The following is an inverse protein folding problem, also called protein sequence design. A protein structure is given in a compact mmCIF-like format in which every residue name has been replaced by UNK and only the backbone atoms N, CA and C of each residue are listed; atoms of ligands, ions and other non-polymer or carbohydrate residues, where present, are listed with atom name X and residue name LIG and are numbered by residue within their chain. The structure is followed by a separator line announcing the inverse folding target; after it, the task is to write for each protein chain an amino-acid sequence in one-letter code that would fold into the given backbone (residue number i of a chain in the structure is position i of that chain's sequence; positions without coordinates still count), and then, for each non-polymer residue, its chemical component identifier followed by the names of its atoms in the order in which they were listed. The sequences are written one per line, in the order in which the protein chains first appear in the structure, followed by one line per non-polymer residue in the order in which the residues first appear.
data_IF_728195660253
#
_entry.id   IF_728195660253
#
_cell.length_a   1.000
_cell.length_b   1.000
_cell.length_c   1.000
_cell.angle_alpha   90.00
_cell.angle_beta   90.00
_cell.angle_gamma   90.00
#
_symmetry.space_group_name_H-M   'P 1'
#
loop_
_entity.id
_entity.type
_entity.pdbx_description
1 polymer ?
#
# COMPACT_ATOMS: atom_id res chain seq x y z
N UNK A 1 36.56 -29.71 43.82
CA UNK A 1 35.86 -28.31 43.46
C UNK A 1 35.81 -26.73 43.84
N UNK A 2 36.57 -26.87 45.12
CA UNK A 2 36.91 -25.07 45.49
C UNK A 2 38.36 -24.94 44.67
N UNK A 3 39.50 -25.79 44.69
CA UNK A 3 40.59 -25.47 43.71
C UNK A 3 40.43 -25.25 42.52
N UNK A 4 39.10 -25.90 41.39
CA UNK A 4 38.91 -26.14 39.92
C UNK A 4 38.02 -24.87 39.69
N UNK A 5 37.08 -23.94 40.75
CA UNK A 5 36.75 -22.92 40.52
C UNK A 5 37.66 -21.97 40.65
N UNK A 6 38.34 -22.05 41.64
CA UNK A 6 40.12 -21.33 42.08
C UNK A 6 40.60 -21.14 39.81
N UNK A 7 40.99 -21.99 39.86
CA UNK A 7 42.04 -22.61 38.00
C UNK A 7 41.02 -21.50 37.13
N UNK A 8 39.53 -21.98 37.11
CA UNK A 8 38.63 -21.26 36.01
C UNK A 8 38.33 -20.19 35.89
N UNK A 9 38.32 -19.42 37.65
CA UNK A 9 38.38 -17.78 37.74
C UNK A 9 40.04 -17.15 37.03
N UNK A 10 41.00 -18.07 37.29
CA UNK A 10 42.36 -17.26 36.82
C UNK A 10 42.36 -17.53 35.39
N UNK A 11 41.63 -18.76 34.81
CA UNK A 11 41.92 -18.90 33.17
C UNK A 11 41.00 -18.09 32.45
N UNK A 12 39.63 -17.28 33.35
CA UNK A 12 38.52 -16.34 32.71
C UNK A 12 39.76 -15.00 32.44
N UNK A 13 39.72 -14.36 33.87
CA UNK A 13 40.99 -12.97 34.24
C UNK A 13 42.24 -13.69 33.09
N UNK A 14 42.98 -14.58 32.56
CA UNK A 14 44.24 -14.36 31.53
C UNK A 14 43.48 -14.45 30.23
N UNK A 15 42.69 -15.21 29.95
CA UNK A 15 41.93 -14.94 28.51
C UNK A 15 41.18 -13.69 27.98
N UNK A 16 39.94 -12.55 29.35
CA UNK A 16 40.20 -11.80 28.88
C UNK A 16 40.70 -10.24 29.60
N UNK A 17 41.68 -10.58 30.40
CA UNK A 17 42.84 -9.19 30.76
C UNK A 17 42.70 -8.85 29.26
N UNK A 18 43.46 -9.33 28.71
CA UNK A 18 43.65 -8.45 27.19
C UNK A 18 42.76 -7.49 26.36
N UNK A 19 41.46 -8.20 26.27
CA UNK A 19 40.23 -7.50 26.09
C UNK A 19 40.38 -6.71 26.77
N UNK A 20 39.98 -6.53 28.11
CA UNK A 20 39.60 -5.40 29.31
C UNK A 20 40.82 -4.57 29.28
N UNK A 21 42.03 -4.69 29.18
CA UNK A 21 42.83 -3.69 29.13
C UNK A 21 43.20 -3.04 27.87
N UNK A 22 42.24 -3.52 26.60
CA UNK A 22 42.15 -2.87 25.38
C UNK A 22 40.95 -1.79 25.96
N UNK A 23 39.82 -2.28 26.21
CA UNK A 23 38.53 -1.61 26.39
C UNK A 23 39.06 -0.86 27.30
N UNK A 24 39.62 -0.83 28.72
CA UNK A 24 40.07 0.40 29.44
C UNK A 24 41.12 1.57 29.39
N UNK A 25 41.71 0.92 28.42
CA UNK A 25 42.83 1.77 27.29
C UNK A 25 41.97 2.82 26.50
N UNK A 26 41.05 1.69 25.92
CA UNK A 26 40.03 3.00 25.00
C UNK A 26 39.50 3.65 25.46
N UNK A 27 38.72 2.89 27.09
CA UNK A 27 38.01 4.38 27.69
C UNK A 27 38.59 5.24 28.05
N UNK A 28 39.93 4.69 28.96
CA UNK A 28 40.37 5.78 29.07
C UNK A 28 41.11 7.53 28.45
N UNK A 29 41.50 6.82 27.05
CA UNK A 29 42.01 7.36 25.74
C UNK A 29 40.83 8.10 25.36
N UNK A 30 39.86 7.38 24.81
CA UNK A 30 38.35 8.38 24.28
C UNK A 30 37.37 8.53 25.29
N UNK A 31 38.01 9.00 26.57
CA UNK A 31 36.44 9.30 27.46
C UNK A 31 35.35 9.24 27.29
N UNK A 32 35.32 9.78 25.99
CA UNK A 32 33.42 10.08 25.49
C UNK A 32 33.31 9.18 24.35
N UNK A 33 34.47 7.97 23.89
CA UNK A 33 33.89 7.06 22.76
C UNK A 33 32.62 6.16 22.83
N UNK A 34 32.41 5.98 24.05
CA UNK A 34 31.78 4.54 24.63
C UNK A 34 29.95 5.52 23.98
N UNK A 35 30.65 6.07 24.63
CA UNK A 35 28.72 7.28 24.91
C UNK A 35 28.58 7.83 23.14
N UNK A 36 29.98 8.31 22.66
CA UNK A 36 29.77 9.03 21.11
C UNK A 36 29.13 7.35 20.33
N UNK A 37 30.15 6.41 20.29
CA UNK A 37 29.20 5.01 19.99
C UNK A 37 27.88 4.85 20.27
N UNK A 38 27.41 4.99 21.38
CA UNK A 38 26.10 4.81 21.78
C UNK A 38 25.56 5.38 21.16
N UNK A 39 25.76 6.92 20.89
CA UNK A 39 24.67 7.77 20.61
C UNK A 39 24.55 8.12 19.46
N UNK A 40 25.99 7.18 18.35
CA UNK A 40 25.75 7.27 16.94
C UNK A 40 24.97 6.41 16.34
N UNK A 41 24.85 4.92 17.51
CA UNK A 41 24.34 3.62 16.93
C UNK A 41 22.87 4.39 16.72
N UNK A 42 22.28 4.31 15.47
CA UNK A 42 21.12 5.10 15.19
C UNK A 42 20.12 3.74 15.65
N UNK A 43 19.52 3.17 16.09
CA UNK A 43 18.35 2.48 15.89
C UNK A 43 17.80 1.99 14.67
N UNK A 44 17.40 1.10 14.09
CA UNK A 44 16.30 0.68 13.20
C UNK A 44 15.57 1.47 12.81
N UNK A 45 14.88 1.84 13.88
CA UNK A 45 14.10 3.02 13.93
C UNK A 45 14.26 4.04 13.06
N UNK A 46 15.27 4.59 13.78
CA UNK A 46 15.61 5.97 13.80
C UNK A 46 15.99 6.22 12.34
N UNK A 47 16.71 5.14 11.78
CA UNK A 47 17.29 4.74 10.82
C UNK A 47 16.08 5.06 9.35
N UNK A 48 15.06 4.26 10.08
CA UNK A 48 14.00 4.35 8.64
C UNK A 48 12.94 5.57 8.71
N UNK A 49 12.54 6.12 9.84
CA UNK A 49 12.04 7.37 10.21
C UNK A 49 13.03 8.50 9.26
N UNK A 50 14.25 8.55 9.35
CA UNK A 50 15.15 9.39 8.86
C UNK A 50 14.82 9.20 7.30
N UNK A 51 15.12 7.78 6.92
CA UNK A 51 14.67 7.81 5.15
C UNK A 51 13.89 7.79 4.92
N UNK A 52 12.43 7.61 5.85
CA UNK A 52 11.07 8.03 5.14
C UNK A 52 11.15 9.51 5.09
N UNK A 53 11.26 10.35 5.89
CA UNK A 53 11.55 11.61 5.83
C UNK A 53 12.08 12.66 4.76
N UNK A 54 13.56 11.75 4.34
CA UNK A 54 14.25 12.05 3.38
C UNK A 54 13.95 11.69 1.90
N UNK A 55 12.78 10.79 1.74
CA UNK A 55 12.31 10.26 0.30
C UNK A 55 11.91 11.99 -0.56
N UNK A 56 12.69 11.19 -1.93
CA UNK A 56 12.26 12.86 -2.89
C UNK A 56 11.73 11.72 -3.85
N UNK A 57 11.55 12.96 -5.02
CA UNK A 57 10.50 12.01 -6.30
C UNK A 57 12.04 11.68 -6.82
N UNK A 58 11.79 10.29 -7.35
CA UNK A 58 12.57 9.81 -8.42
C UNK A 58 11.79 9.94 -9.27
N UNK A 59 10.63 9.41 -9.98
CA UNK A 59 10.14 9.92 -11.10
C UNK A 59 8.88 10.07 -11.02
N UNK A 60 8.06 10.55 -12.28
CA UNK A 60 6.66 10.88 -12.56
C UNK A 60 6.07 10.18 -13.18
N UNK A 61 4.99 9.77 -13.44
CA UNK A 61 4.32 9.08 -14.92
C UNK A 61 3.95 10.12 -15.87
N UNK A 62 4.26 10.00 -17.30
CA UNK A 62 3.74 10.90 -18.25
C UNK A 62 2.27 11.26 -18.00
N UNK A 63 1.65 12.60 -18.18
CA UNK A 63 0.57 12.82 -17.99
C UNK A 63 -0.53 11.96 -19.50
N UNK A 64 -1.15 11.63 -18.81
CA UNK A 64 -2.65 10.75 -19.53
C UNK A 64 -2.90 11.44 -20.82
N UNK A 65 -3.69 10.93 -21.82
CA UNK A 65 -4.64 11.92 -22.78
C UNK A 65 -6.21 12.36 -21.67
N UNK A 66 -6.36 11.39 -21.15
CA UNK A 66 -7.43 11.82 -20.36
C UNK A 66 -7.53 11.48 -19.04
N UNK A 67 -7.13 12.20 -18.09
CA UNK A 67 -6.44 12.60 -16.50
C UNK A 67 -7.76 11.45 -15.98
N UNK A 68 -7.53 10.77 -15.43
CA UNK A 68 -8.47 9.84 -13.98
C UNK A 68 -8.07 9.65 -12.99
N UNK A 69 -8.58 9.86 -11.63
CA UNK A 69 -7.84 10.16 -10.30
C UNK A 69 -7.38 8.75 -9.65
N UNK A 70 -6.31 8.17 -9.42
CA UNK A 70 -5.67 7.44 -9.33
C UNK A 70 -6.18 6.77 -7.60
N UNK A 71 -6.94 5.66 -7.58
CA UNK A 71 -7.89 5.88 -6.65
C UNK A 71 -7.20 4.38 -5.77
N UNK A 72 -6.52 3.91 -6.06
CA UNK A 72 -5.89 2.08 -5.54
C UNK A 72 -4.59 1.71 -6.26
N UNK A 73 -3.55 1.82 -5.60
CA UNK A 73 -2.47 1.08 -6.53
C UNK A 73 -1.75 -0.31 -5.15
N UNK A 74 -1.23 -0.99 -6.75
CA UNK A 74 -0.26 -2.45 -5.93
C UNK A 74 0.63 -3.09 -6.76
N UNK A 75 1.67 -3.36 -6.45
CA UNK A 75 2.56 -4.15 -6.90
C UNK A 75 2.98 -5.31 -7.36
N UNK A 76 3.23 -5.54 -8.51
CA UNK A 76 3.75 -7.13 -8.57
C UNK A 76 5.29 -7.45 -8.01
N UNK A 77 4.83 -8.43 -7.24
CA UNK A 77 5.60 -8.78 -6.34
C UNK A 77 7.13 -9.14 -7.16
N UNK A 78 8.33 -9.41 -7.41
CA UNK A 78 9.62 -9.82 -7.74
C UNK A 78 9.14 -11.58 -7.88
N UNK A 79 8.95 -12.07 -9.24
CA UNK A 79 8.96 -13.34 -9.12
C UNK A 79 10.77 -13.68 -9.44
N UNK A 80 10.58 -15.53 -8.75
CA UNK A 80 11.61 -15.64 -9.07
C UNK A 80 12.37 -15.39 -10.41
N UNK A 81 11.43 -15.22 -11.64
CA UNK A 81 11.98 -15.35 -13.05
C UNK A 81 12.41 -13.66 -13.34
N UNK A 82 12.00 -12.66 -12.83
CA UNK A 82 13.05 -11.30 -13.58
C UNK A 82 11.89 -11.02 -14.55
N UNK A 83 11.07 -11.22 -14.54
CA UNK A 83 10.40 -10.05 -16.10
C UNK A 83 9.29 -9.66 -15.75
N UNK A 84 8.30 -9.62 -14.72
CA UNK A 84 7.32 -9.13 -14.39
C UNK A 84 7.43 -8.15 -13.04
N UNK A 85 7.81 -6.72 -13.50
CA UNK A 85 8.13 -5.30 -12.76
C UNK A 85 6.88 -4.18 -13.18
N UNK A 86 6.18 -5.01 -12.67
CA UNK A 86 4.56 -4.01 -12.87
C UNK A 86 3.83 -2.93 -11.72
N UNK A 87 2.96 -2.17 -11.58
CA UNK A 87 2.37 -1.68 -10.90
C UNK A 87 0.98 -1.63 -11.65
N UNK A 88 -0.14 -2.10 -11.21
CA UNK A 88 -1.52 -1.29 -11.37
C UNK A 88 -1.89 -0.83 -10.60
N UNK A 89 -2.78 0.19 -11.11
CA UNK A 89 -3.49 1.25 -10.78
C UNK A 89 -5.56 1.46 -11.06
N UNK A 90 -6.27 1.44 -9.81
CA UNK A 90 -7.55 1.85 -10.24
C UNK A 90 -7.88 2.80 -10.43
N UNK A 91 -8.06 3.25 -11.56
CA UNK A 91 -8.68 4.40 -12.04
C UNK A 91 -10.16 4.96 -12.16
N UNK A 92 -10.36 5.78 -11.67
CA UNK A 92 -11.80 6.41 -11.36
C UNK A 92 -12.70 6.45 -13.00
N UNK A 93 -12.02 6.39 -13.92
CA UNK A 93 -12.56 6.02 -15.19
C UNK A 93 -13.19 4.79 -15.88
N UNK A 94 -13.02 3.89 -14.56
CA UNK A 94 -13.47 2.66 -14.34
C UNK A 94 -12.76 1.38 -15.09
N UNK A 95 -11.17 1.80 -15.05
CA UNK A 95 -9.73 0.87 -15.87
C UNK A 95 -8.86 0.60 -14.56
N UNK A 96 -8.36 -0.37 -15.28
CA UNK A 96 -7.03 -0.77 -14.44
C UNK A 96 -6.12 -0.13 -15.34
N UNK A 97 -5.15 0.63 -14.83
CA UNK A 97 -3.75 0.71 -15.64
C UNK A 97 -2.37 0.45 -15.08
N UNK A 98 -1.69 -0.11 -16.02
CA UNK A 98 -0.80 -0.82 -15.60
C UNK A 98 0.63 -0.28 -16.03
N UNK A 99 1.11 -0.08 -15.07
CA UNK A 99 2.54 0.97 -15.48
C UNK A 99 4.09 -0.18 -15.33
N UNK A 100 5.16 -0.11 -15.81
CA UNK A 100 6.59 -0.45 -15.81
C UNK A 100 6.72 -0.17 -14.05
N UNK A 101 7.19 -0.79 -13.45
CA UNK A 101 7.49 -0.06 -11.81
C UNK A 101 8.68 0.49 -11.64
N UNK A 102 9.84 0.23 -12.36
CA UNK A 102 10.57 1.33 -12.39
C UNK A 102 10.90 2.65 -13.24
N UNK A 103 10.15 2.54 -14.19
CA UNK A 103 10.05 3.73 -15.37
C UNK A 103 9.20 4.74 -14.97
N UNK A 104 7.52 3.76 -14.48
CA UNK A 104 5.96 4.62 -14.57
C UNK A 104 5.87 5.05 -15.89
N UNK A 105 6.35 3.95 -17.18
CA UNK A 105 5.64 4.44 -18.37
C UNK A 105 4.52 3.47 -17.99
N UNK A 106 3.39 4.29 -18.79
CA UNK A 106 1.80 3.34 -18.98
C UNK A 106 2.47 2.07 -20.12
N UNK A 107 1.96 0.61 -19.35
CA UNK A 107 2.37 -0.21 -20.35
C UNK A 107 0.80 -0.58 -21.40
N UNK A 108 -0.55 -0.55 -20.35
CA UNK A 108 -1.83 -1.10 -20.90
C UNK A 108 -2.70 -0.78 -19.68
N UNK A 109 -3.89 -0.46 -20.41
CA UNK A 109 -5.43 -0.15 -19.97
C UNK A 109 -6.18 -1.85 -20.00
N UNK A 110 -6.31 -2.23 -19.15
CA UNK A 110 -7.98 -2.95 -18.98
C UNK A 110 -9.08 -2.20 -18.27
N UNK A 111 -10.60 -2.75 -19.04
CA UNK A 111 -11.27 -1.81 -18.51
C UNK A 111 -12.70 -2.59 -18.47
N UNK A 112 -13.71 -2.53 -17.49
CA UNK A 112 -15.10 -3.14 -17.19
C UNK A 112 -16.27 -2.51 -17.42
N UNK A 113 -16.67 -2.04 -18.66
CA UNK A 113 -17.85 -1.35 -18.46
C UNK A 113 -19.06 -2.07 -18.73
N UNK A 114 -20.22 -1.48 -17.56
CA UNK A 114 -20.17 0.14 -17.07
C UNK A 114 -19.73 0.62 -15.92
N UNK A 115 -19.42 -0.91 -15.13
CA UNK A 115 -19.76 -0.47 -13.24
C UNK A 115 -18.29 -0.14 -13.01
N UNK A 116 -18.30 0.66 -11.54
CA UNK A 116 -17.05 0.89 -11.02
C UNK A 116 -16.41 -0.27 -10.50
N UNK A 117 -15.06 0.62 -10.40
CA UNK A 117 -13.80 -0.43 -9.90
C UNK A 117 -13.26 -0.23 -8.61
N UNK A 118 -13.32 -1.41 -7.75
CA UNK A 118 -12.89 -1.17 -6.07
C UNK A 118 -11.75 -2.16 -5.71
N UNK A 119 -11.06 -1.35 -6.56
CA UNK A 119 -9.40 -1.91 -6.26
C UNK A 119 -8.79 -2.83 -7.17
N UNK A 120 -7.61 -2.35 -7.32
CA UNK A 120 -6.69 -3.74 -8.53
C UNK A 120 -5.25 -4.39 -7.19
N UNK A 121 -5.40 -5.80 -7.33
CA UNK A 121 -4.45 -6.56 -6.58
C UNK A 121 -3.83 -7.60 -7.30
N UNK A 122 -2.87 -7.51 -7.42
CA UNK A 122 -1.49 -8.44 -7.61
C UNK A 122 -1.97 -9.75 -7.32
N UNK A 123 -1.63 -11.08 -7.85
CA UNK A 123 -1.14 -12.20 -7.22
C UNK A 123 -0.33 -12.24 -6.39
N UNK A 124 0.24 -12.85 -5.33
CA UNK A 124 1.50 -12.77 -4.79
C UNK A 124 2.29 -14.15 -5.36
N UNK A 125 2.14 -15.11 -5.92
CA UNK A 125 2.77 -16.17 -6.41
C UNK A 125 2.77 -15.99 -8.53
N UNK A 126 2.03 -15.20 -8.98
CA UNK A 126 1.86 -15.01 -10.25
C UNK A 126 1.99 -13.62 -10.77
N UNK A 127 3.19 -13.33 -10.77
CA UNK A 127 3.07 -11.63 -11.32
C UNK A 127 2.73 -10.48 -11.58
N UNK A 128 1.77 -11.64 -12.82
CA UNK A 128 1.61 -11.35 -14.00
C UNK A 128 -0.57 -11.12 -13.86
N UNK A 129 -0.58 -12.00 -12.82
CA UNK A 129 -1.94 -12.22 -12.31
C UNK A 129 -2.81 -10.67 -11.49
N UNK A 130 -4.00 -9.88 -12.27
CA UNK A 130 -4.29 -8.80 -11.56
C UNK A 130 -5.47 -9.06 -11.12
N UNK A 131 -5.91 -9.01 -9.89
CA UNK A 131 -7.44 -9.02 -9.39
C UNK A 131 -7.84 -7.62 -9.51
N UNK A 132 -9.58 -7.45 -9.88
CA UNK A 132 -10.52 -6.44 -9.56
C UNK A 132 -11.71 -6.50 -9.27
N UNK A 133 -12.57 -6.41 -7.95
CA UNK A 133 -13.79 -6.27 -7.47
C UNK A 133 -14.40 -5.37 -8.50
N UNK A 134 -15.49 -5.82 -9.00
CA UNK A 134 -16.70 -4.54 -9.88
C UNK A 134 -17.71 -4.84 -9.39
N UNK A 135 -18.30 -3.04 -9.46
CA UNK A 135 -19.98 -3.36 -8.63
C UNK A 135 -20.89 -3.81 -9.65
N UNK A 136 -20.85 -4.51 -10.44
CA UNK A 136 -21.55 -5.28 -11.41
C UNK A 136 -21.60 -7.23 -10.96
N UNK A 137 -21.14 -7.07 -9.60
CA UNK A 137 -21.13 -7.93 -8.55
C UNK A 137 -20.48 -8.94 -9.08
N UNK A 138 -19.15 -9.32 -9.87
CA UNK A 138 -18.05 -9.83 -9.86
C UNK A 138 -16.59 -9.49 -9.77
N UNK A 139 -15.59 -10.28 -9.36
CA UNK A 139 -14.38 -10.10 -9.41
C UNK A 139 -13.88 -10.60 -10.73
N UNK A 140 -12.84 -9.84 -11.57
CA UNK A 140 -12.20 -10.27 -12.49
C UNK A 140 -10.84 -10.18 -12.42
N UNK A 141 -10.05 -11.13 -12.79
CA UNK A 141 -9.04 -11.48 -13.05
C UNK A 141 -8.04 -11.55 -14.55
N UNK A 142 -7.33 -10.24 -14.70
CA UNK A 142 -6.38 -10.39 -15.87
C UNK A 142 -4.93 -10.79 -15.88
N UNK A 143 -4.56 -11.25 -17.41
CA UNK A 143 -3.52 -11.32 -17.29
C UNK A 143 -2.39 -9.96 -17.74
N UNK A 144 -1.52 -9.64 -17.14
CA UNK A 144 -0.89 -8.26 -17.47
C UNK A 144 -0.10 -7.92 -18.68
N UNK A 145 0.38 -9.66 -19.00
CA UNK A 145 1.33 -9.72 -19.97
C UNK A 145 0.68 -9.74 -21.27
N UNK A 146 -0.76 -10.18 -21.39
CA UNK A 146 -1.67 -10.18 -22.51
C UNK A 146 -2.52 -8.75 -22.67
N UNK A 147 -2.71 -8.66 -24.06
CA UNK A 147 -3.32 -7.24 -24.81
C UNK A 147 -4.76 -7.42 -24.69
N UNK A 148 -5.21 -8.55 -24.60
CA UNK A 148 -6.86 -9.01 -24.34
C UNK A 148 -7.43 -8.34 -23.72
N UNK A 149 -8.58 -7.35 -23.96
CA UNK A 149 -9.73 -6.82 -22.73
C UNK A 149 -10.25 -7.63 -22.32
N UNK A 150 -10.18 -9.11 -22.11
CA UNK A 150 -11.05 -10.25 -21.70
C UNK A 150 -10.49 -10.61 -20.48
N UNK A 151 -10.97 -10.67 -19.33
CA UNK A 151 -10.74 -11.39 -18.15
C UNK A 151 -10.11 -12.90 -18.47
N UNK A 152 -9.06 -13.39 -17.66
CA UNK A 152 -8.84 -14.80 -17.63
C UNK A 152 -9.85 -15.58 -16.89
N UNK A 153 -10.01 -14.91 -15.75
CA UNK A 153 -11.07 -15.93 -15.01
C UNK A 153 -12.05 -14.69 -14.40
N UNK A 154 -13.86 -14.68 -14.32
CA UNK A 154 -14.31 -14.14 -13.59
C UNK A 154 -15.14 -14.86 -12.76
N UNK A 155 -15.14 -14.22 -11.26
CA UNK A 155 -15.49 -14.70 -10.38
C UNK A 155 -17.35 -13.89 -9.85
N UNK A 156 -18.42 -14.83 -10.04
CA UNK A 156 -19.66 -13.72 -10.12
C UNK A 156 -20.34 -14.28 -8.65
N UNK A 157 -20.48 -13.34 -7.73
CA UNK A 157 -21.17 -13.54 -6.86
C UNK A 157 -22.54 -14.01 -7.00
N UNK A 158 -23.41 -13.49 -5.74
CA UNK A 158 -25.02 -13.89 -5.78
C UNK A 158 -25.75 -12.65 -6.66
N UNK A 159 -26.81 -13.10 -7.35
CA UNK A 159 -27.62 -11.75 -7.64
C UNK A 159 -27.88 -10.38 -6.73
N UNK A 160 -27.86 -9.49 -6.95
CA UNK A 160 -28.17 -7.97 -6.32
C UNK A 160 -26.54 -8.33 -5.54
N UNK A 161 -25.24 -8.64 -5.35
CA UNK A 161 -24.31 -8.56 -4.83
C UNK A 161 -23.60 -7.55 -5.56
N UNK A 162 -22.96 -6.03 -4.52
CA UNK A 162 -22.16 -5.34 -5.07
C UNK A 162 -21.48 -4.90 -4.45
N UNK A 163 -19.90 -5.31 -5.17
CA UNK A 163 -18.83 -5.46 -4.87
C UNK A 163 -17.99 -4.13 -4.72
N UNK A 164 -17.54 -3.80 -3.58
CA UNK A 164 -16.71 -2.42 -3.29
C UNK A 164 -15.64 -2.81 -2.14
N UNK A 165 -15.43 -3.71 -1.61
CA UNK A 165 -13.75 -4.50 -1.43
C UNK A 165 -13.74 -5.92 -1.99
N UNK A 166 -12.48 -6.08 -1.76
CA UNK A 166 -12.10 -7.53 -2.04
C UNK A 166 -10.69 -7.38 -1.71
N UNK A 167 -9.69 -9.20 -1.54
CA UNK A 167 -9.02 -8.92 -1.53
C UNK A 167 -8.10 -10.95 -1.53
N UNK A 168 -7.01 -10.90 -2.28
CA UNK A 168 -6.56 -12.16 -2.51
C UNK A 168 -5.82 -12.68 -1.66
N UNK A 169 -5.70 -14.23 -0.37
CA UNK A 169 -4.97 -14.45 0.33
C UNK A 169 -4.00 -14.98 -0.21
N UNK A 170 -2.67 -15.08 0.63
CA UNK A 170 -1.21 -14.72 0.41
C UNK A 170 -1.28 -15.90 -0.25
N UNK A 171 -1.56 -17.18 -0.28
CA UNK A 171 -1.50 -18.34 -1.43
C UNK A 171 -2.27 -18.27 -2.71
N UNK A 172 -2.61 -17.06 -3.12
CA UNK A 172 -3.50 -17.08 -4.20
C UNK A 172 -5.03 -17.99 -4.65
N UNK A 173 -5.04 -18.72 -3.44
CA UNK A 173 -5.92 -19.79 -3.54
C UNK A 173 -7.57 -19.22 -3.14
N UNK A 174 -7.75 -18.66 -2.41
CA UNK A 174 -8.67 -18.09 -2.04
C UNK A 174 -8.89 -16.12 -2.45
N UNK A 175 -10.10 -15.91 -3.01
CA UNK A 175 -10.46 -14.08 -3.48
C UNK A 175 -11.20 -14.27 -2.27
N UNK A 176 -11.43 -12.79 -1.30
CA UNK A 176 -12.98 -13.13 -0.60
C UNK A 176 -13.50 -10.98 -1.16
N UNK A 177 -14.50 -11.04 -1.05
CA UNK A 177 -14.88 -9.68 -1.48
C UNK A 177 -16.08 -8.93 -0.78
N UNK A 178 -16.36 -8.14 -0.46
CA UNK A 178 -17.73 -7.57 0.72
C UNK A 178 -18.32 -6.36 -0.09
N UNK A 179 -19.80 -7.04 0.05
CA UNK A 179 -20.83 -6.05 -0.43
C UNK A 179 -20.68 -4.68 0.12
N UNK A 180 -21.89 -3.60 -0.80
CA UNK A 180 -22.72 -2.89 0.15
C UNK A 180 -23.87 -3.52 0.25
N UNK A 181 -24.78 -2.93 1.23
CA UNK A 181 -25.87 -3.53 1.62
C UNK A 181 -26.79 -3.05 0.93
N UNK A 182 -27.31 -3.99 0.37
CA UNK A 182 -28.98 -4.11 -0.58
C UNK A 182 -29.74 -4.67 0.72
N UNK A 183 -31.01 -3.95 0.76
CA UNK A 183 -31.99 -4.20 1.79
C UNK A 183 -31.88 -4.46 3.06
N UNK A 184 -31.13 -5.75 4.05
CA UNK A 184 -31.29 -6.11 5.18
C UNK A 184 -29.66 -6.61 4.71
N UNK A 185 -29.38 -7.03 4.07
CA UNK A 185 -27.72 -8.81 4.39
C UNK A 185 -26.90 -7.70 3.75
N UNK A 186 -25.62 -8.19 3.99
CA UNK A 186 -24.36 -7.78 3.65
C UNK A 186 -23.08 -8.82 3.85
N UNK A 187 -22.80 -8.94 2.84
CA UNK A 187 -21.78 -10.47 2.66
C UNK A 187 -19.99 -10.40 2.52
N UNK A 188 -19.76 -11.25 3.11
CA UNK A 188 -18.32 -11.57 2.58
C UNK A 188 -18.22 -12.60 2.10
N UNK A 189 -18.25 -12.93 0.32
CA UNK A 189 -17.99 -13.88 -0.25
C UNK A 189 -16.99 -13.86 -1.15
N UNK A 190 -16.57 -16.00 -0.52
CA UNK A 190 -15.28 -16.01 -0.72
C UNK A 190 -15.32 -17.22 -2.20
N UNK A 191 -14.44 -17.71 -2.93
CA UNK A 191 -13.95 -18.04 -4.41
C UNK A 191 -13.12 -19.10 -4.11
N UNK A 192 -12.72 -20.03 -4.89
CA UNK A 192 -11.82 -20.75 -5.01
C UNK A 192 -10.76 -20.27 -6.55
N UNK A 193 -9.97 -19.47 -6.41
CA UNK A 193 -8.89 -18.95 -7.47
C UNK A 193 -8.40 -19.49 -8.27
N UNK A 194 -7.96 -21.01 -7.64
CA UNK A 194 -7.13 -22.36 -8.52
C UNK A 194 -7.96 -22.55 -9.76
N UNK A 195 -6.81 -22.59 -10.58
CA UNK A 195 -7.27 -23.73 -12.45
C UNK A 195 -7.43 -21.70 -13.05
N UNK A 196 -6.36 -21.84 -13.75
CA UNK A 196 -6.70 -21.37 -15.23
C UNK A 196 -7.48 -22.69 -15.85
N UNK A 197 -8.58 -22.55 -16.19
CA UNK A 197 -9.61 -23.46 -16.96
C UNK A 197 -9.60 -22.57 -18.16
N UNK A 198 -9.19 -23.75 -18.89
CA UNK A 198 -8.76 -23.55 -20.63
C UNK A 198 -10.24 -22.65 -21.36
N UNK A 199 -11.16 -22.96 -20.51
CA UNK A 199 -12.60 -22.48 -20.79
C UNK A 199 -12.85 -20.99 -20.00
N UNK A 200 -12.32 -20.30 -20.78
CA UNK A 200 -12.44 -18.42 -20.40
C UNK A 200 -13.82 -17.96 -20.66
N UNK A 201 -14.92 -19.16 -20.25
CA UNK A 201 -16.26 -18.51 -20.47
C UNK A 201 -17.08 -19.48 -19.38
N UNK A 202 -16.64 -20.07 -18.53
CA UNK A 202 -17.93 -20.27 -16.85
C UNK A 202 -16.94 -19.10 -16.11
N UNK A 203 -18.15 -18.58 -15.78
CA UNK A 203 -17.59 -17.46 -14.52
C UNK A 203 -17.93 -18.87 -12.95
N UNK A 204 -17.17 -18.46 -12.12
CA UNK A 204 -16.43 -19.62 -10.59
C UNK A 204 -17.92 -18.68 -9.90
N UNK A 205 -18.84 -20.08 -9.49
CA UNK A 205 -19.64 -20.00 -8.58
C UNK A 205 -18.87 -19.55 -7.16
N UNK A 206 -19.38 -19.03 -6.38
CA UNK A 206 -18.96 -18.77 -4.93
C UNK A 206 -18.87 -20.03 -4.06
N UNK A 207 -17.77 -19.86 -3.13
CA UNK A 207 -17.38 -21.21 -2.44
C UNK A 207 -18.52 -21.17 -0.90
N UNK A 208 -19.03 -19.90 -0.79
CA UNK A 208 -19.88 -20.02 0.73
C UNK A 208 -19.58 -18.21 0.86
N UNK A 209 -20.64 -17.75 1.56
CA UNK A 209 -20.81 -16.11 2.51
C UNK A 209 -20.92 -16.28 4.01
N UNK A 210 -20.11 -15.14 4.57
CA UNK A 210 -20.54 -14.77 5.63
C UNK A 210 -21.12 -14.20 6.00
N UNK A 211 -22.32 -13.57 6.31
CA UNK A 211 -23.91 -13.06 6.09
C UNK A 211 -24.60 -12.19 7.84
N UNK A 212 -23.50 -12.74 8.95
CA UNK A 212 -23.77 -12.10 10.31
C UNK A 212 -22.79 -11.40 10.62
N UNK A 213 -21.84 -11.31 10.16
CA UNK A 213 -20.76 -10.87 10.92
C UNK A 213 -20.50 -9.00 10.56
N UNK A 214 -21.26 -8.45 9.84
CA UNK A 214 -21.49 -7.07 9.46
C UNK A 214 -23.28 -6.59 9.22
N UNK A 215 -23.27 -5.28 9.49
CA UNK A 215 -25.02 -4.76 9.65
C UNK A 215 -24.93 -4.01 8.34
N UNK A 216 -24.08 -3.76 7.64
CA UNK A 216 -23.55 -2.47 6.81
C UNK A 216 -22.03 -2.95 5.91
N UNK A 217 -22.32 -1.83 4.63
CA UNK A 217 -21.21 -2.02 3.81
C UNK A 217 -19.89 -2.66 4.04
N UNK A 218 -19.51 -3.09 3.51
CA UNK A 218 -17.78 -3.75 4.08
C UNK A 218 -16.65 -3.13 2.86
N UNK A 219 -16.31 -2.28 3.92
CA UNK A 219 -15.64 -1.55 3.38
C UNK A 219 -14.49 -1.28 3.00
N UNK A 220 -13.68 -2.42 3.22
CA UNK A 220 -12.41 -3.30 3.21
C UNK A 220 -12.19 -4.35 3.59
N UNK A 221 -11.08 -5.26 2.72
CA UNK A 221 -10.82 -7.11 3.16
C UNK A 221 -9.29 -6.94 3.18
N UNK A 222 -8.95 -7.29 3.91
CA UNK A 222 -7.41 -7.92 4.09
C UNK A 222 -6.78 -8.76 4.38
N UNK A 223 -6.12 -9.67 3.10
CA UNK A 223 -5.98 -10.98 3.79
C UNK A 223 -4.81 -10.95 4.55
N UNK A 224 -4.18 -11.79 5.57
CA UNK A 224 -3.01 -11.68 6.39
C UNK A 224 -1.54 -12.20 5.10
N UNK A 225 -0.46 -11.06 5.27
CA UNK A 225 0.01 -11.38 4.51
C UNK A 225 0.94 -12.26 4.38
N UNK A 226 0.78 -13.27 5.46
CA UNK A 226 1.94 -14.55 5.47
C UNK A 226 1.13 -15.88 5.79
N UNK A 227 0.05 -15.65 6.38
CA UNK A 227 -1.50 -16.52 6.97
C UNK A 227 -2.52 -16.85 5.92
N UNK A 228 -2.54 -17.68 4.96
CA UNK A 228 -3.48 -17.71 4.10
C UNK A 228 -4.89 -17.91 4.31
N UNK A 229 -4.88 -18.02 5.62
CA UNK A 229 -6.62 -18.38 6.28
C UNK A 229 -7.20 -17.64 7.02
N UNK A 230 -5.90 -16.50 7.23
CA UNK A 230 -6.58 -15.11 8.59
C UNK A 230 -6.55 -14.15 7.20
N UNK A 231 -7.92 -13.63 7.59
CA UNK A 231 -8.48 -12.31 6.94
C UNK A 231 -8.73 -11.58 7.81
N UNK A 232 -9.36 -10.04 7.80
CA UNK A 232 -9.96 -8.63 8.67
C UNK A 232 -10.74 -7.82 7.35
N UNK A 233 -11.77 -7.91 8.06
CA UNK A 233 -13.11 -7.10 7.66
C UNK A 233 -13.02 -5.83 8.25
N UNK A 234 -13.21 -5.09 7.77
CA UNK A 234 -14.13 -3.66 8.40
C UNK A 234 -15.39 -2.96 7.73
N UNK A 235 -16.01 -2.50 8.47
CA UNK A 235 -17.78 -1.77 7.59
C UNK A 235 -18.14 -0.65 8.38
N UNK A 236 -18.57 0.06 7.53
CA UNK A 236 -19.37 0.92 7.70
C UNK A 236 -20.43 1.39 9.67
N UNK A 237 -20.64 -0.47 9.84
CA UNK A 237 -21.24 -0.46 11.06
C UNK A 237 -19.99 0.24 12.77
N UNK A 238 -19.25 0.31 11.97
CA UNK A 238 -18.07 0.14 12.96
C UNK A 238 -17.19 -0.68 13.67
N UNK A 239 -17.29 -1.98 13.04
CA UNK A 239 -16.73 -2.83 13.37
C UNK A 239 -15.31 -3.97 12.35
N UNK A 240 -14.51 -3.91 12.97
CA UNK A 240 -13.41 -4.98 12.58
C UNK A 240 -13.35 -6.28 12.75
N UNK A 241 -13.63 -7.15 11.92
CA UNK A 241 -13.87 -8.51 12.12
C UNK A 241 -12.61 -9.40 11.53
N UNK A 242 -11.92 -10.44 13.00
CA UNK A 242 -10.96 -11.11 12.36
C UNK A 242 -11.67 -12.32 12.30
N UNK A 243 -11.41 -13.24 10.94
CA UNK A 243 -11.42 -14.65 11.02
C UNK A 243 -10.51 -15.62 10.41
N UNK A 244 -10.66 -16.99 10.69
CA UNK A 244 -9.73 -18.44 10.57
C UNK A 244 -10.65 -18.57 9.82
N UNK A 245 -10.91 -18.86 8.31
CA UNK A 245 -11.38 -19.22 7.31
C UNK A 245 -10.88 -20.42 6.78
N UNK A 246 -10.48 -21.54 7.46
CA UNK A 246 -10.32 -22.97 7.70
C UNK A 246 -10.86 -23.79 8.91
N UNK A 247 -12.02 -22.75 8.94
CA UNK A 247 -13.37 -23.22 9.79
C UNK A 247 -14.37 -23.74 9.19
N UNK A 248 -15.57 -24.73 9.68
CA UNK A 248 -16.15 -25.25 8.74
C UNK A 248 -17.68 -24.24 8.78
N UNK A 249 -18.02 -23.14 9.51
CA UNK A 249 -18.88 -22.03 9.68
C UNK A 249 -18.04 -20.77 9.82
N UNK A 250 -19.21 -19.34 9.57
CA UNK A 250 -18.83 -18.25 10.15
C UNK A 250 -18.35 -17.99 11.44
N UNK A 251 -19.12 -18.74 12.30
CA UNK A 251 -18.97 -18.32 13.91
C UNK A 251 -18.21 -18.90 14.41
N UNK A 252 -17.77 -20.16 13.87
CA UNK A 252 -15.77 -20.87 14.49
C UNK A 252 -15.34 -20.21 13.62
N UNK A 253 -15.08 -19.54 12.72
CA UNK A 253 -14.57 -19.08 11.78
C UNK A 253 -14.17 -17.27 12.57
N UNK A 254 -14.81 -16.49 13.20
CA UNK A 254 -14.99 -15.69 13.96
C UNK A 254 -13.95 -15.55 15.14
N UNK A 255 -12.74 -15.29 14.85
CA UNK A 255 -11.56 -14.87 16.33
C UNK A 255 -12.17 -13.66 16.71
N UNK A 256 -12.26 -12.69 16.23
CA UNK A 256 -12.18 -11.27 16.57
C UNK A 256 -13.10 -10.18 16.87
N UNK A 257 -13.89 -9.53 17.32
CA UNK A 257 -14.29 -8.35 16.62
C UNK A 257 -14.24 -7.36 17.36
N UNK A 258 -13.41 -6.24 16.94
CA UNK A 258 -12.81 -4.93 17.53
C UNK A 258 -13.50 -3.63 16.47
N UNK A 259 -14.06 -2.94 17.58
CA UNK A 259 -15.13 -2.00 17.56
C UNK A 259 -14.15 -0.46 17.56
N UNK A 260 -14.35 0.07 16.48
CA UNK A 260 -13.78 1.78 16.03
C UNK A 260 -14.62 3.31 16.54
N UNK A 261 -16.09 2.71 17.00
CA UNK A 261 -17.22 3.44 17.19
C UNK A 261 -17.67 4.21 16.24
N UNK A 262 -16.93 4.28 14.83
CA UNK A 262 -17.15 5.14 13.50
C UNK A 262 -17.16 4.08 12.45
N UNK A 263 -17.40 4.82 11.39
CA UNK A 263 -17.58 3.86 9.93
C UNK A 263 -15.73 3.91 9.82
N UNK A 264 -15.52 2.24 9.20
CA UNK A 264 -13.93 1.94 9.01
C UNK A 264 -13.83 2.41 7.84
N UNK A 265 -12.59 3.31 7.24
CA UNK A 265 -12.21 3.42 5.90
C UNK A 265 -11.31 2.56 5.70
N UNK A 266 -10.00 2.30 6.36
CA UNK A 266 -8.70 0.81 5.92
C UNK A 266 -8.90 0.29 7.39
N UNK A 267 -8.40 -0.85 6.94
CA UNK A 267 -7.85 -2.06 7.72
C UNK A 267 -6.73 -2.45 7.37
N UNK A 268 -5.71 -3.11 8.22
CA UNK A 268 -4.31 -3.71 7.82
C UNK A 268 -3.93 -4.53 9.28
N UNK A 269 -3.28 -5.21 8.79
CA UNK A 269 -1.91 -6.02 9.76
C UNK A 269 -0.63 -5.50 9.82
N UNK A 270 -0.33 -5.45 11.23
CA UNK A 270 0.75 -5.15 11.62
C UNK A 270 1.55 -5.03 13.31
N UNK A 271 2.44 -5.19 13.58
CA UNK A 271 3.42 -5.88 15.00
C UNK A 271 4.26 -7.46 14.21
N UNK A 272 4.78 -7.86 15.19
CA UNK A 272 5.52 -8.87 14.52
C UNK A 272 4.35 -10.35 14.48
N UNK A 273 5.00 -10.91 13.23
CA UNK A 273 4.08 -11.88 12.80
C UNK A 273 3.02 -11.73 12.15
N UNK A 274 2.80 -10.45 11.73
CA UNK A 274 1.58 -9.69 11.83
C UNK A 274 0.07 -9.94 13.10
N UNK A 275 0.50 -10.07 14.15
CA UNK A 275 -0.53 -10.00 14.98
C UNK A 275 -1.15 -9.22 15.98
N UNK A 276 -1.19 -7.74 14.93
CA UNK A 276 -2.10 -6.62 15.41
C UNK A 276 -2.95 -6.16 13.96
N UNK A 277 -4.03 -5.83 14.16
CA UNK A 277 -4.28 -5.21 13.65
C UNK A 277 -4.97 -3.66 13.44
N UNK A 278 -5.02 -2.77 12.71
CA UNK A 278 -5.30 -1.27 12.99
C UNK A 278 -6.28 -1.18 12.04
N UNK A 279 -7.08 -0.40 12.02
CA UNK A 279 -7.78 0.58 11.16
C UNK A 279 -8.03 2.09 11.30
N UNK A 280 -8.15 2.52 10.39
CA UNK A 280 -9.07 4.05 10.31
C UNK A 280 -10.83 4.30 9.84
N UNK A 281 -10.79 5.03 10.15
CA UNK A 281 -12.13 5.53 10.22
C UNK A 281 -12.45 6.71 9.09
N UNK A 282 -13.72 7.24 8.51
CA UNK A 282 -13.99 8.11 7.48
C UNK A 282 -13.94 9.58 8.28
N UNK A 283 -14.10 9.53 9.70
CA UNK A 283 -13.74 10.80 10.26
C UNK A 283 -12.11 10.79 11.01
N UNK A 284 -11.52 10.41 10.50
CA UNK A 284 -10.06 10.51 10.61
C UNK A 284 -9.25 9.96 12.59
N UNK A 285 -10.42 8.79 13.01
CA UNK A 285 -9.91 8.09 13.83
C UNK A 285 -8.92 7.21 13.30
N UNK A 286 -8.27 6.51 14.66
CA UNK A 286 -7.13 5.24 14.17
C UNK A 286 -7.60 4.14 15.67
N UNK A 287 -7.66 3.27 15.05
CA UNK A 287 -7.51 2.05 16.24
C UNK A 287 -6.73 1.28 15.94
N UNK A 288 -5.76 0.76 16.99
CA UNK A 288 -4.78 -0.20 16.98
C UNK A 288 -5.00 -1.67 18.27
N UNK A 289 -5.13 -2.88 17.90
CA UNK A 289 -5.50 -3.77 18.80
C UNK A 289 -4.29 -5.12 18.20
N UNK A 290 -3.78 -5.49 19.75
CA UNK A 290 -3.30 -6.65 19.67
C UNK A 290 -4.02 -8.29 19.62
N UNK A 291 -3.69 -9.05 18.70
CA UNK A 291 -4.09 -9.88 18.87
C UNK A 291 -3.80 -11.45 19.45
N UNK A 292 -2.74 -11.18 20.12
CA UNK A 292 -1.81 -11.77 20.89
C UNK A 292 -2.40 -12.04 22.66
N UNK A 293 -3.33 -10.68 22.81
CA UNK A 293 -3.83 -10.85 24.20
C UNK A 293 -5.08 -11.37 24.10
N UNK A 294 -5.87 -12.17 23.34
CA UNK A 294 -7.24 -12.47 23.00
C UNK A 294 -7.76 -13.27 24.30
N UNK A 295 -6.39 -14.19 24.66
CA UNK A 295 -6.27 -15.61 25.43
C UNK A 295 -5.96 -14.89 26.51
N UNK A 296 -5.57 -13.39 27.16
CA UNK A 296 -5.17 -13.06 28.46
C UNK A 296 -5.95 -11.76 28.93
N UNK A 297 -5.74 -11.43 30.16
CA UNK A 297 -6.58 -10.05 31.13
C UNK A 297 -6.18 -9.24 30.47
N UNK A 298 -5.17 -8.71 29.91
CA UNK A 298 -4.94 -7.52 28.86
C UNK A 298 -5.69 -6.74 28.55
N UNK A 299 -5.95 -5.87 28.16
CA UNK A 299 -6.61 -4.86 27.14
C UNK A 299 -6.05 -5.17 26.01
N UNK A 300 -6.67 -5.66 24.81
CA UNK A 300 -6.33 -5.95 23.21
C UNK A 300 -6.01 -4.62 23.11
N UNK A 301 -6.62 -3.75 23.09
CA UNK A 301 -6.75 -1.97 22.87
C UNK A 301 -5.17 -1.18 22.32
N UNK A 302 -4.38 -1.28 21.81
CA UNK A 302 -2.93 -0.97 21.62
C UNK A 302 -2.96 0.23 22.10
N UNK A 303 -3.75 1.13 20.79
CA UNK A 303 -4.03 2.53 21.10
C UNK A 303 -5.17 3.01 20.07
N UNK A 304 -6.03 4.33 20.74
CA UNK A 304 -7.55 4.79 20.06
C UNK A 304 -6.96 6.87 19.92
N UNK A 305 -7.08 6.89 18.73
CA UNK A 305 -7.29 8.34 18.40
C UNK A 305 -8.31 8.52 18.06
N UNK A 306 -9.62 9.47 18.49
CA UNK A 306 -10.86 10.29 17.76
C UNK A 306 -10.51 10.66 16.77
N UNK A 307 -9.21 12.23 16.28
CA UNK A 307 -9.21 12.34 15.24
C UNK A 307 -7.53 12.50 15.34
N UNK A 308 -7.18 12.02 14.61
CA UNK A 308 -5.95 11.99 14.67
C UNK A 308 -5.03 13.88 13.66
N UNK A 309 -5.92 14.65 13.54
CA UNK A 309 -6.10 15.88 13.02
C UNK A 309 -5.17 16.59 14.00
N UNK A 310 -6.22 16.00 15.57
CA UNK A 310 -6.06 16.97 16.48
C UNK A 310 -4.40 16.58 17.16
N UNK A 311 -3.93 15.19 16.78
CA UNK A 311 -2.89 14.88 17.55
C UNK A 311 -2.02 15.14 16.51
N UNK A 312 -1.92 15.36 15.48
CA UNK A 312 -0.46 15.58 15.38
C UNK A 312 -0.74 16.98 14.11
N UNK A 313 0.48 18.20 15.25
CA UNK A 313 0.63 19.47 14.73
C UNK A 313 2.03 19.37 14.17
N UNK A 314 1.95 20.21 13.51
CA UNK A 314 3.14 20.95 12.69
C UNK A 314 2.64 22.24 12.88
N UNK A 315 4.10 23.11 12.57
CA UNK A 315 3.54 24.21 12.89
C UNK A 315 3.44 25.06 11.38
N UNK A 316 3.36 24.36 10.58
CA UNK A 316 2.81 25.05 8.78
C UNK A 316 2.44 24.08 7.98
N UNK A 317 2.04 22.46 8.96
CA UNK A 317 1.05 21.66 7.97
C UNK A 317 0.54 21.40 8.76
N UNK A 318 -1.28 21.56 8.78
CA UNK A 318 -2.23 21.06 8.78
C UNK A 318 -2.69 19.58 8.24
N UNK A 319 -3.08 18.27 8.78
CA UNK A 319 -3.54 17.24 8.47
C UNK A 319 -4.61 16.97 8.31
N UNK A 320 -4.96 16.97 6.58
CA UNK A 320 -6.68 17.25 6.19
C UNK A 320 -7.19 15.73 6.23
N UNK A 321 -6.40 14.82 6.25
CA UNK A 321 -7.28 13.67 5.71
C UNK A 321 -6.18 12.43 6.13
N UNK A 322 -6.33 11.06 6.40
CA UNK A 322 -6.08 10.02 6.65
C UNK A 322 -5.78 9.28 5.08
N UNK A 323 -5.20 8.65 4.33
CA UNK A 323 -4.89 7.34 3.25
C UNK A 323 -4.75 6.27 3.81
N UNK A 324 -4.12 5.27 4.57
CA UNK A 324 -4.17 4.31 5.17
C UNK A 324 -2.50 4.02 6.31
N UNK A 325 -2.47 3.10 6.48
CA UNK A 325 -1.10 2.64 7.28
C UNK A 325 -0.24 1.70 6.11
N UNK A 326 1.21 1.63 7.12
CA UNK A 326 2.20 1.12 6.51
C UNK A 326 2.99 0.09 7.60
N UNK A 327 2.82 -1.26 8.16
CA UNK A 327 3.96 -1.52 8.61
C UNK A 327 4.66 -1.80 7.78
N UNK A 328 6.41 -1.52 8.69
CA UNK A 328 7.38 -1.85 8.21
C UNK A 328 8.52 -2.65 8.82
N UNK A 329 8.28 -4.11 8.53
CA UNK A 329 9.30 -5.04 8.87
C UNK A 329 10.41 -4.74 9.45
N UNK A 330 11.13 -4.13 9.44
CA UNK A 330 12.67 -4.09 9.38
C UNK A 330 12.77 -3.27 10.73
N UNK A 331 11.89 -2.48 10.18
CA UNK A 331 11.66 -1.34 12.20
C UNK A 331 10.78 -1.84 12.80
N UNK A 332 9.61 -3.33 12.82
CA UNK A 332 8.78 -3.24 13.76
C UNK A 332 7.96 -2.46 13.99
N UNK A 333 7.73 -1.33 12.76
CA UNK A 333 6.61 -0.23 13.43
C UNK A 333 5.82 0.11 12.45
N UNK A 334 4.68 0.44 12.63
CA UNK A 334 3.22 0.68 12.23
C UNK A 334 3.81 2.51 12.12
N UNK A 335 2.99 3.15 10.51
CA UNK A 335 2.99 4.03 9.95
C UNK A 335 1.61 4.86 9.30
N UNK A 336 1.32 5.70 10.07
CA UNK A 336 0.38 6.50 8.82
C UNK A 336 0.74 7.00 8.04
N UNK A 337 -0.11 7.23 6.91
CA UNK A 337 -0.05 8.27 5.78
C UNK A 337 -1.19 8.99 5.89
N UNK A 338 -1.09 10.17 5.59
CA UNK A 338 -1.70 11.22 5.68
C UNK A 338 -1.66 12.36 4.52
N UNK A 339 -2.40 12.92 4.30
CA UNK A 339 -2.20 14.50 3.37
C UNK A 339 -2.82 15.77 4.01
N UNK A 340 -2.67 16.67 2.63
CA UNK A 340 -3.46 17.93 2.69
C UNK A 340 -4.36 17.75 1.37
N UNK A 341 -5.00 18.59 1.04
CA UNK A 341 -5.46 18.70 0.01
C UNK A 341 -5.20 19.61 -1.50
N UNK A 342 -3.99 20.24 -0.85
CA UNK A 342 -2.84 20.32 -1.80
C UNK A 342 -1.96 19.97 -2.10
N UNK A 343 -1.76 18.39 -1.75
CA UNK A 343 -0.80 17.33 -2.11
C UNK A 343 0.25 16.92 -0.93
N UNK A 344 0.15 17.42 -0.61
CA UNK A 344 1.56 17.31 0.46
C UNK A 344 1.27 16.39 1.46
N UNK A 345 2.56 15.03 1.37
CA UNK A 345 1.73 13.68 2.49
C UNK A 345 3.00 13.83 3.33
N UNK A 346 2.21 13.22 4.80
CA UNK A 346 2.17 13.49 5.92
C UNK A 346 3.01 12.17 6.04
N UNK A 347 3.71 11.67 6.81
CA UNK A 347 4.16 9.83 7.60
C UNK A 347 4.46 10.43 8.99
N UNK A 348 3.66 9.58 9.47
CA UNK A 348 3.34 9.64 10.82
C UNK A 348 3.41 8.28 11.56
N UNK A 349 4.19 8.20 12.33
CA UNK A 349 4.75 7.13 13.52
C UNK A 349 3.78 6.45 14.59
N UNK A 350 3.46 5.14 14.44
CA UNK A 350 2.92 4.99 15.54
C UNK A 350 3.32 4.65 17.10
N UNK A 351 3.32 4.52 18.03
CA UNK A 351 3.92 4.11 19.60
C UNK A 351 2.97 4.06 20.14
N UNK A 352 2.49 3.32 21.41
CA UNK A 352 1.84 2.98 21.91
C UNK A 352 1.86 4.44 23.11
N UNK A 353 2.52 4.99 23.10
CA UNK A 353 2.50 6.62 23.44
C UNK A 353 1.73 7.85 22.97
N UNK A 354 1.62 7.27 21.57
CA UNK A 354 1.22 7.97 20.80
C UNK A 354 1.34 8.41 19.47
N UNK A 355 1.03 8.98 18.69
CA UNK A 355 1.08 9.56 17.48
C UNK A 355 2.36 10.44 17.10
N UNK A 356 3.51 10.68 16.23
CA UNK A 356 4.46 11.81 16.40
C UNK A 356 4.86 11.32 14.50
N UNK A 357 4.60 12.86 14.33
CA UNK A 357 5.47 13.27 12.82
C UNK A 357 6.35 12.73 12.01
N UNK A 358 6.28 12.09 11.91
CA UNK A 358 8.58 11.50 11.33
C UNK A 358 8.71 12.86 9.70
N UNK A 359 7.61 12.90 8.69
CA UNK A 359 7.79 13.53 7.83
C UNK A 359 7.38 13.88 7.23
N UNK A 360 7.21 15.40 6.36
CA UNK A 360 6.02 15.96 5.33
C UNK A 360 6.74 15.61 3.44
N UNK A 361 6.68 14.78 2.96
CA UNK A 361 6.57 15.23 1.46
C UNK A 361 5.85 16.58 0.71
N UNK A 362 6.56 16.92 -0.06
CA UNK A 362 5.83 18.27 -0.77
C UNK A 362 6.42 18.07 -2.16
N UNK A 363 5.49 19.10 -3.27
CA UNK A 363 5.77 19.09 -4.30
C UNK A 363 5.72 18.36 -5.38
N UNK A 364 5.30 16.88 -4.97
CA UNK A 364 4.85 15.82 -5.54
C UNK A 364 3.34 15.94 -6.18
N UNK A 365 2.27 16.05 -5.47
CA UNK A 365 0.79 15.91 -5.64
C UNK A 365 0.32 17.40 -5.65
N UNK A 366 -0.32 17.89 -6.61
CA UNK A 366 -1.67 19.21 -6.94
C UNK A 366 -2.64 19.18 -6.30
N UNK A 367 -2.81 18.06 -6.08
CA UNK A 367 -4.47 17.33 -5.35
C UNK A 367 -4.33 16.62 -4.81
N UNK A 368 -5.56 16.03 -3.92
CA UNK A 368 -5.77 14.89 -2.92
C UNK A 368 -4.90 13.31 -3.40
N UNK A 369 -3.78 13.01 -2.37
CA UNK A 369 -3.75 11.91 -2.71
C UNK A 369 -4.45 10.73 -2.00
N UNK A 370 -4.92 9.76 -2.82
CA UNK A 370 -5.90 8.87 -2.79
C UNK A 370 -5.39 7.70 -2.23
N UNK A 371 -3.58 7.03 -2.91
CA UNK A 371 -3.50 5.94 -2.32
C UNK A 371 -2.38 6.13 -2.11
N UNK A 372 -1.77 4.53 -2.00
CA UNK A 372 0.43 4.70 -1.86
C UNK A 372 0.18 3.52 -1.96
N UNK A 373 1.79 2.77 -2.09
CA UNK A 373 1.80 1.50 -2.02
C UNK A 373 3.98 1.63 -1.56
N UNK A 374 3.94 1.06 -0.24
CA UNK A 374 5.46 0.64 -0.11
C UNK A 374 5.76 -0.28 -0.53
N UNK A 375 6.94 -0.46 -1.14
CA UNK A 375 7.96 -1.93 -1.30
C UNK A 375 8.94 -1.52 -0.56
N UNK A 376 9.45 -2.74 0.29
CA UNK A 376 10.06 -2.63 1.27
C UNK A 376 11.70 -3.05 0.44
N UNK A 377 11.56 -4.15 -0.80
CA UNK A 377 12.34 -4.11 -1.76
C UNK A 377 13.35 -3.15 -1.88
N UNK A 378 12.95 -2.21 -2.15
CA UNK A 378 13.73 -0.95 -2.73
C UNK A 378 13.51 0.22 -1.77
N UNK A 379 12.90 0.49 -0.44
CA UNK A 379 12.73 1.26 0.05
C UNK A 379 12.31 2.28 -0.77
N UNK A 380 10.70 1.85 -0.68
CA UNK A 380 10.23 2.94 -2.32
C UNK A 380 9.26 3.28 -1.83
N UNK A 381 8.59 4.54 -1.96
CA UNK A 381 7.07 4.79 -1.83
C UNK A 381 6.09 5.04 -3.39
N UNK A 382 5.41 4.42 -3.49
CA UNK A 382 4.31 4.74 -4.81
C UNK A 382 3.47 5.82 -4.34
N UNK A 383 2.78 6.68 -5.08
CA UNK A 383 1.61 7.56 -4.95
C UNK A 383 0.70 8.02 -5.48
N UNK A 384 -0.22 8.21 -5.62
CA UNK A 384 -1.62 8.20 -6.34
C UNK A 384 -2.45 9.28 -6.32
N UNK A 385 -3.19 10.28 -6.76
CA UNK A 385 -4.03 10.85 -6.47
C UNK A 385 -4.65 11.50 -7.53
N UNK A 386 -5.23 12.45 -6.99
CA UNK A 386 -6.57 13.47 -7.66
C UNK A 386 -6.31 13.83 -9.29
N UNK A 387 -4.50 14.52 -9.11
CA UNK A 387 -3.97 14.95 -10.06
C UNK A 387 -3.24 14.49 -11.16
N UNK A 388 -3.91 13.06 -11.46
CA UNK A 388 -3.79 11.70 -12.25
C UNK A 388 -2.21 11.56 -12.57
N UNK A 389 -1.65 11.70 -11.04
CA UNK A 389 -0.05 11.79 -11.37
C UNK A 389 -0.11 10.34 -10.53
N UNK A 390 1.02 9.59 -11.02
CA UNK A 390 1.26 8.07 -10.04
C UNK A 390 2.80 8.52 -9.74
N UNK A 391 3.55 8.59 -8.96
CA UNK A 391 4.77 9.35 -8.16
C UNK A 391 5.62 7.91 -7.96
N UNK A 392 7.12 7.96 -7.98
CA UNK A 392 7.80 6.66 -7.26
C UNK A 392 8.77 8.32 -6.38
N UNK A 393 8.92 7.72 -5.07
CA UNK A 393 9.77 8.21 -4.23
C UNK A 393 10.59 7.56 -3.28
N UNK A 394 12.34 8.36 -3.95
CA UNK A 394 12.70 6.80 -3.45
C UNK A 394 14.24 7.52 -2.37
N UNK A 395 14.69 7.51 -1.37
CA UNK A 395 15.50 8.19 -0.52
C UNK A 395 16.67 8.89 -1.58
N UNK A 396 17.34 9.50 -1.13
CA UNK A 396 18.47 10.44 -2.23
C UNK A 396 18.32 10.83 -3.86
N UNK A 397 16.98 10.31 -3.86
CA UNK A 397 16.65 10.93 -5.63
C UNK A 397 16.67 12.61 -5.69
N UNK A 398 16.73 12.61 -6.81
CA UNK A 398 17.27 13.67 -7.55
C UNK A 398 16.38 13.74 -8.37
N UNK A 399 15.05 14.44 -8.71
CA UNK A 399 14.37 14.61 -9.39
C UNK A 399 15.32 14.58 -10.84
N UNK A 400 15.07 14.01 -11.69
CA UNK A 400 15.59 14.21 -13.34
C UNK A 400 14.77 14.84 -14.27
N UNK A 401 14.74 16.69 -14.12
CA UNK A 401 13.95 17.17 -14.74
C UNK A 401 13.90 17.03 -16.29
N UNK A 402 12.36 16.30 -16.50
CA UNK A 402 12.58 16.39 -18.16
C UNK A 402 12.69 18.05 -18.59
N UNK A 403 13.76 18.54 -18.58
CA UNK A 403 14.15 19.33 -19.43
C UNK A 403 13.60 19.28 -20.75
N UNK A 404 12.32 19.63 -21.06
CA UNK A 404 12.14 19.72 -22.48
C UNK A 404 13.26 20.24 -23.12
N UNK A 405 13.68 19.08 -24.16
CA UNK A 405 14.39 19.36 -25.58
C UNK A 405 13.66 20.38 -26.35
N UNK A 406 13.99 21.26 -25.57
CA UNK A 406 13.76 23.01 -26.71
C UNK A 406 14.92 22.19 -27.61
N UNK A 407 13.74 21.92 -28.60
CA UNK A 407 14.24 21.35 -30.40
C UNK A 407 15.20 23.22 -30.19
N UNK A 408 16.79 23.23 -30.60
CA UNK A 408 17.30 23.56 -31.34
C UNK A 408 17.53 23.16 -32.53
N UNK A 409 16.56 23.25 -33.37
CA UNK A 409 16.33 23.69 -34.48
C UNK A 409 16.46 24.85 -34.68
N UNK A 410 18.45 25.96 -34.83
CA UNK A 410 18.13 26.44 -35.33
C UNK A 410 17.86 26.86 -36.64
N UNK A 411 16.68 27.05 -37.04
CA UNK A 411 16.47 27.39 -38.16
C UNK A 411 17.67 28.02 -39.21
N UNK A 412 18.84 27.53 -39.94
CA UNK A 412 19.78 28.25 -40.74
C UNK A 412 19.03 29.06 -41.38
N UNK A 413 19.30 30.45 -41.45
CA UNK A 413 19.15 31.28 -42.52
C UNK A 413 19.83 31.80 -43.89
N UNK A 414 19.79 30.55 -44.40
CA UNK A 414 20.46 30.49 -45.84
C UNK A 414 19.16 29.04 -46.86
N UNK A 415 18.51 30.65 -46.88
CA UNK A 415 17.74 30.49 -48.14
C UNK A 415 17.31 32.03 -48.48
N UNK A 416 17.68 32.96 -48.60
CA UNK A 416 17.97 33.94 -49.48
C UNK A 416 17.17 34.03 -50.58
N UNK A 417 16.40 34.74 -51.11
CA UNK A 417 15.96 35.65 -52.38
C UNK A 417 15.94 34.93 -54.23
N UNK A 418 14.78 34.49 -54.25
CA UNK A 418 14.70 34.76 -56.01
C UNK A 418 13.26 35.37 -56.40
N UNK A 419 12.99 36.29 -56.95
CA UNK A 419 11.91 36.22 -57.71
C UNK A 419 10.28 36.04 -57.88
N UNK A 420 9.57 36.77 -57.36
CA UNK A 420 8.52 37.76 -57.92
C UNK A 420 8.38 37.20 -59.16
N UNK A 421 7.33 36.59 -59.84
CA UNK A 421 6.23 37.40 -60.84
C UNK A 421 4.86 36.64 -60.86
N UNK A 422 3.87 37.90 -60.94
CA UNK A 422 2.13 38.11 -61.02
C UNK A 422 1.59 37.00 -62.14
N UNK A 423 0.64 36.52 -61.70
CA UNK A 423 -0.05 36.67 -62.77
C UNK A 423 -1.52 36.44 -61.79
N UNK A 424 -2.86 37.17 -61.76
CA UNK A 424 -4.43 37.25 -61.34
C UNK A 424 -4.94 36.38 -62.14
N UNK A 425 -6.15 36.06 -61.97
CA UNK A 425 -7.21 35.97 -62.58
C UNK A 425 -8.13 35.29 -61.69
N UNK A 426 -9.66 36.01 -60.92
CA UNK A 426 -10.97 35.77 -61.19
C UNK A 426 -11.38 34.40 -60.44
N UNK A 427 -12.02 34.59 -59.31
CA UNK A 427 -13.51 34.67 -59.06
C UNK A 427 -14.58 33.90 -59.91
N UNK A 428 -15.10 33.00 -59.27
CA UNK A 428 -16.66 32.91 -59.38
C UNK A 428 -17.44 32.09 -58.48
N UNK A 429 -18.39 32.75 -57.52
CA UNK A 429 -19.10 32.36 -56.39
C UNK A 429 -20.40 31.37 -57.04
N UNK A 430 -20.59 30.35 -56.86
CA UNK A 430 -22.11 30.25 -55.81
C UNK A 430 -22.30 29.32 -54.42
#
# INVERSE_FOLDING_TARGET
DVIAGFLYAILILIVFHPVVDLIDNFNLTYKYAPLIIITFEMTAVEKVEEQLASLRIAKRSAPGEEPAYLLDIDLSKPAQSGNGRFVAVSCSNKSIRVYNRETLRFLREYSSPPAALSGARFARACDSAVFSACSDGTVKCWDVRSATQKPVQVFSGYPSNVFISFDISCSDLIVCAGTEKVEQDTFLVFWDARGITDCASSAKEPLGVYSESHNDDITKICFHPVEPNLVVSGSTDGLVNVFDINKDNEDDALISTCNSDSSVSFIGWSGKDYKEVYCLTHDEGFCWWDMAQLDTEEPITLLRVLDVRDSVWAENHSLHYLVGGLYHEKAEKLFLIGGTSSGNIHLISCGSDGLSLVGTLCGGHSATVRSFCWNLADESLLTGGEDAQLLLWKPGAVERSLTKKASLKIASSVQKRVRVHNSSLKSRKK
#
